data_IF_414102657470
#
_entry.id   IF_414102657470
#
_cell.length_a   1.000
_cell.length_b   1.000
_cell.length_c   1.000
_cell.angle_alpha   90.00
_cell.angle_beta   90.00
_cell.angle_gamma   90.00
#
_symmetry.space_group_name_H-M   'P 1'
#
loop_
_entity.id
_entity.type
_entity.pdbx_description
1 polymer ?
#
# COMPACT_ATOMS: atom_id res chain seq x y z
N UNK A 1 21.56 -24.04 -11.15
CA UNK A 1 21.69 -22.58 -11.63
C UNK A 1 20.32 -21.76 -10.80
N UNK A 2 19.47 -22.82 -10.15
CA UNK A 2 17.81 -22.37 -10.53
C UNK A 2 17.70 -21.99 -8.78
N UNK A 3 18.48 -21.78 -7.83
CA UNK A 3 18.51 -21.98 -6.14
C UNK A 3 18.62 -20.18 -5.82
N UNK A 4 19.14 -19.51 -6.92
CA UNK A 4 18.73 -17.95 -6.19
C UNK A 4 17.94 -17.28 -6.54
N UNK A 5 17.23 -17.43 -7.45
CA UNK A 5 15.73 -16.95 -7.80
C UNK A 5 14.54 -17.40 -6.96
N UNK A 6 15.04 -17.90 -6.42
CA UNK A 6 13.94 -18.12 -4.76
C UNK A 6 13.70 -17.66 -3.67
N UNK A 7 14.65 -17.04 -3.46
CA UNK A 7 14.56 -15.89 -2.34
C UNK A 7 14.13 -14.73 -2.03
N UNK A 8 13.58 -14.07 -3.89
CA UNK A 8 12.90 -13.43 -4.30
C UNK A 8 11.84 -13.04 -4.58
N UNK A 9 10.64 -12.73 -3.46
CA UNK A 9 9.69 -13.09 -3.82
C UNK A 9 9.30 -12.09 -5.05
N UNK A 10 7.96 -12.01 -5.39
CA UNK A 10 7.41 -10.83 -6.41
C UNK A 10 7.32 -9.33 -6.03
N UNK A 11 8.46 -8.82 -7.06
CA UNK A 11 8.54 -7.47 -7.10
C UNK A 11 7.41 -6.90 -7.70
N UNK A 12 6.94 -6.09 -6.77
CA UNK A 12 5.80 -5.12 -7.29
C UNK A 12 6.81 -3.04 -7.80
N UNK A 13 6.39 -2.26 -8.57
CA UNK A 13 6.95 -1.27 -9.01
C UNK A 13 5.56 -0.53 -8.96
N UNK A 14 5.71 0.90 -8.76
CA UNK A 14 4.73 1.76 -8.36
C UNK A 14 5.51 3.11 -8.81
N UNK A 15 5.10 3.96 -9.25
CA UNK A 15 5.14 5.29 -10.13
C UNK A 15 4.58 6.38 -9.06
N UNK A 16 4.85 7.25 -8.82
CA UNK A 16 4.53 8.06 -7.92
C UNK A 16 3.41 9.16 -8.75
N UNK A 17 3.53 9.23 -10.10
CA UNK A 17 2.28 9.81 -10.97
C UNK A 17 1.12 9.21 -11.02
N UNK A 18 1.12 8.08 -11.45
CA UNK A 18 -0.21 6.87 -12.01
C UNK A 18 -0.82 6.10 -10.70
N UNK A 19 -0.21 6.45 -9.63
CA UNK A 19 0.02 5.10 -8.12
C UNK A 19 -0.48 3.54 -8.86
N UNK A 20 0.10 3.18 -10.23
CA UNK A 20 -0.53 2.35 -11.06
C UNK A 20 0.61 0.99 -10.29
N UNK A 21 0.54 -0.29 -9.76
CA UNK A 21 1.94 -1.24 -9.34
C UNK A 21 1.74 -2.02 -10.73
N UNK A 22 3.01 -2.25 -10.82
CA UNK A 22 3.29 -3.49 -11.88
C UNK A 22 4.12 -4.48 -11.06
N UNK A 23 3.99 -5.72 -11.64
CA UNK A 23 4.73 -7.07 -11.11
C UNK A 23 5.50 -7.16 -12.21
N UNK A 24 6.98 -7.36 -11.95
CA UNK A 24 8.00 -7.48 -12.42
C UNK A 24 8.11 -8.83 -13.16
N UNK A 25 7.34 -9.30 -12.57
CA UNK A 25 7.65 -10.91 -13.35
C UNK A 25 6.38 -10.75 -14.61
N UNK A 26 5.15 -9.83 -14.59
CA UNK A 26 4.56 -9.31 -15.75
C UNK A 26 4.78 -8.84 -16.94
N UNK A 27 6.03 -7.78 -16.71
CA UNK A 27 6.90 -7.28 -17.47
C UNK A 27 8.01 -8.17 -18.02
N UNK A 28 8.09 -9.23 -18.12
CA UNK A 28 9.28 -10.40 -18.10
C UNK A 28 10.33 -9.75 -16.87
N UNK A 29 10.23 -9.37 -16.42
CA UNK A 29 11.69 -8.79 -15.42
C UNK A 29 12.03 -9.69 -14.43
N UNK A 30 13.55 -9.40 -14.35
CA UNK A 30 14.17 -10.65 -13.71
C UNK A 30 15.68 -9.48 -12.74
N UNK A 31 15.74 -9.90 -12.35
CA UNK A 31 17.15 -9.61 -10.97
C UNK A 31 18.76 -9.71 -11.81
N UNK A 32 18.91 -8.69 -11.96
CA UNK A 32 20.45 -8.69 -12.38
C UNK A 32 21.09 -8.97 -11.32
N UNK A 33 21.35 -8.47 -10.62
CA UNK A 33 22.73 -8.22 -9.62
C UNK A 33 21.82 -7.67 -8.25
N UNK A 34 22.32 -7.61 -6.67
CA UNK A 34 22.08 -7.32 -5.62
C UNK A 34 23.30 -6.94 -5.05
N UNK A 35 23.64 -5.82 -4.45
CA UNK A 35 25.07 -5.58 -3.42
C UNK A 35 25.19 -6.73 -2.53
N UNK A 36 26.14 -7.26 -1.78
CA UNK A 36 25.87 -8.16 -0.57
C UNK A 36 26.34 -6.86 0.50
N UNK A 37 26.87 -5.83 0.64
CA UNK A 37 27.04 -4.50 1.48
C UNK A 37 26.60 -3.49 0.80
N UNK A 38 26.14 -2.32 1.99
CA UNK A 38 26.53 -1.28 1.42
C UNK A 38 27.53 -0.99 1.31
N UNK A 39 28.09 0.17 0.43
CA UNK A 39 29.17 1.02 0.08
C UNK A 39 29.61 1.36 0.89
N UNK A 40 30.62 2.08 1.11
CA UNK A 40 31.77 2.82 1.99
C UNK A 40 30.69 3.96 2.57
N UNK A 41 30.32 5.04 1.85
CA UNK A 41 29.37 6.01 2.15
C UNK A 41 28.19 5.91 2.00
N UNK A 42 27.34 4.33 2.19
CA UNK A 42 25.62 4.28 1.47
C UNK A 42 25.12 3.77 2.65
N UNK A 43 24.07 4.17 3.24
CA UNK A 43 23.51 3.19 3.73
C UNK A 43 22.30 2.17 2.93
N UNK A 44 22.55 1.93 1.80
CA UNK A 44 22.01 1.39 0.57
C UNK A 44 22.15 0.52 -0.28
N UNK A 45 22.19 -0.91 -0.22
CA UNK A 45 22.40 -1.80 -1.16
C UNK A 45 22.20 -1.76 -2.16
N UNK A 46 22.33 -1.44 -3.37
CA UNK A 46 21.95 -1.89 -4.59
C UNK A 46 21.49 -3.13 -5.12
N UNK A 47 20.52 -2.62 -5.68
CA UNK A 47 19.56 -3.86 -6.49
C UNK A 47 19.58 -3.61 -8.01
N UNK A 48 19.89 -4.37 -8.68
CA UNK A 48 19.84 -3.68 -10.30
C UNK A 48 18.72 -4.88 -11.00
N UNK A 49 17.36 -4.39 -11.70
CA UNK A 49 16.25 -5.22 -11.71
C UNK A 49 16.46 -4.77 -13.77
N UNK A 50 15.83 -5.55 -14.44
CA UNK A 50 15.74 -5.52 -15.98
C UNK A 50 14.57 -5.98 -16.03
N UNK A 51 13.23 -5.17 -16.94
CA UNK A 51 12.45 -5.33 -17.66
C UNK A 51 11.85 -4.80 -18.72
N UNK A 52 10.91 -5.24 -19.10
CA UNK A 52 10.52 -4.87 -20.69
C UNK A 52 9.14 -3.53 -20.40
N UNK A 53 9.96 -2.45 -20.88
CA UNK A 53 9.46 -1.62 -20.87
C UNK A 53 8.29 -0.99 -21.25
N UNK A 54 7.11 -0.95 -21.56
CA UNK A 54 6.48 -0.89 -22.44
C UNK A 54 5.55 0.68 -22.81
N UNK A 55 6.25 1.70 -22.44
CA UNK A 55 5.92 2.92 -22.71
C UNK A 55 5.89 3.60 -21.13
N UNK A 56 5.51 2.68 -20.02
CA UNK A 56 4.31 3.61 -19.29
C UNK A 56 5.57 3.73 -18.12
N UNK A 57 6.79 3.55 -18.45
CA UNK A 57 8.33 4.48 -17.33
C UNK A 57 8.62 5.06 -17.83
N UNK A 58 8.87 6.02 -16.98
CA UNK A 58 9.87 7.19 -18.14
C UNK A 58 11.35 7.17 -18.06
N UNK A 59 12.32 7.35 -18.24
CA UNK A 59 13.86 6.84 -17.94
C UNK A 59 14.01 7.96 -17.11
N UNK A 60 15.09 7.80 -16.22
CA UNK A 60 15.77 8.72 -15.37
C UNK A 60 14.05 8.89 -14.40
N UNK A 61 12.96 8.35 -13.86
CA UNK A 61 12.12 8.56 -12.78
C UNK A 61 12.27 7.88 -12.26
N UNK A 62 11.91 8.09 -10.50
CA UNK A 62 12.23 7.53 -9.41
C UNK A 62 11.08 6.70 -9.52
N UNK A 63 11.44 5.12 -8.49
CA UNK A 63 10.16 4.07 -8.74
C UNK A 63 10.31 3.59 -7.12
N UNK A 64 9.24 2.94 -6.67
CA UNK A 64 8.52 2.74 -5.25
C UNK A 64 8.89 1.02 -6.11
N UNK A 65 10.22 0.49 -5.20
CA UNK A 65 10.31 -0.99 -5.35
C UNK A 65 9.74 -1.77 -4.06
N UNK A 66 8.76 -2.53 -3.93
CA UNK A 66 8.31 -3.58 -2.81
C UNK A 66 9.01 -5.37 -2.87
N UNK A 67 9.78 -5.05 -2.31
CA UNK A 67 10.42 -7.48 -2.25
C UNK A 67 9.05 -7.76 -1.60
N UNK A 68 9.16 -8.94 -2.14
CA UNK A 68 7.86 -9.32 -1.78
C UNK A 68 8.78 -10.85 -0.69
N UNK A 69 8.26 -11.06 0.42
CA UNK A 69 8.74 -12.23 1.18
C UNK A 69 7.36 -13.66 0.56
N UNK A 70 7.95 -14.54 1.18
CA UNK A 70 6.79 -15.34 1.31
C UNK A 70 5.43 -15.09 1.79
N UNK A 71 4.43 -15.53 1.50
CA UNK A 71 3.36 -15.40 1.53
C UNK A 71 3.21 -15.80 2.69
N UNK A 72 2.09 -14.88 3.78
CA UNK A 72 2.40 -14.72 5.27
C UNK A 72 0.79 -15.68 5.48
N UNK A 73 0.34 -16.09 5.99
CA UNK A 73 -0.96 -17.20 6.48
C UNK A 73 -1.60 -16.63 7.37
N UNK A 74 -2.74 -16.61 7.57
CA UNK A 74 -3.96 -16.53 8.90
C UNK A 74 -3.60 -15.10 9.15
N UNK A 75 -3.29 -14.36 8.54
CA UNK A 75 -3.09 -12.24 8.42
C UNK A 75 -4.40 -11.69 7.89
N UNK A 76 -5.27 -11.01 8.59
CA UNK A 76 -5.88 -9.69 7.53
C UNK A 76 -4.70 -8.60 6.98
N UNK A 77 -5.49 -8.74 5.40
CA UNK A 77 -4.79 -7.73 4.37
C UNK A 77 -6.07 -6.71 4.13
N UNK A 78 -5.98 -6.15 3.96
CA UNK A 78 -7.20 -4.66 3.32
C UNK A 78 -6.18 -4.46 1.88
N UNK A 79 -6.63 -4.09 0.94
CA UNK A 79 -6.36 -2.87 0.01
C UNK A 79 -6.38 -1.44 0.75
N UNK A 80 -4.83 -1.30 -0.27
CA UNK A 80 -4.73 0.15 0.10
C UNK A 80 -5.70 1.39 0.11
N UNK A 81 -6.83 1.26 -0.88
CA UNK A 81 -7.64 1.68 -1.24
C UNK A 81 -8.81 1.86 0.15
N UNK A 82 -8.27 0.91 1.28
CA UNK A 82 -8.84 0.93 2.40
C UNK A 82 -8.41 2.04 3.21
N UNK A 83 -7.49 2.01 3.17
CA UNK A 83 -6.74 3.25 3.90
C UNK A 83 -6.78 4.78 4.25
N UNK A 84 -7.09 5.55 5.24
CA UNK A 84 -6.54 6.87 5.29
C UNK A 84 -5.70 7.17 6.19
N UNK A 85 -4.71 7.92 6.10
CA UNK A 85 -3.99 8.52 6.80
C UNK A 85 -4.20 9.86 7.26
N UNK A 86 -3.70 10.13 8.44
CA UNK A 86 -3.80 11.02 9.22
C UNK A 86 -2.80 11.69 10.13
N UNK A 87 -2.09 12.83 10.16
CA UNK A 87 -0.59 12.91 10.92
C UNK A 87 0.21 11.60 11.63
N UNK A 88 -0.27 10.24 10.30
CA UNK A 88 0.51 9.71 10.21
C UNK A 88 0.06 8.31 10.88
N UNK A 89 -0.98 8.32 11.54
CA UNK A 89 -1.86 7.28 11.90
C UNK A 89 -3.08 7.20 11.02
N UNK A 90 -2.85 5.67 10.92
CA UNK A 90 -3.93 5.17 10.05
C UNK A 90 -5.00 4.51 10.31
N UNK A 91 -6.09 4.76 9.53
CA UNK A 91 -7.50 4.73 9.69
C UNK A 91 -8.43 3.61 8.38
N UNK A 92 -9.17 3.02 8.71
CA UNK A 92 -10.40 2.23 8.29
C UNK A 92 -11.79 2.83 8.31
N UNK A 93 -12.73 2.73 7.70
CA UNK A 93 -13.72 2.78 8.03
C UNK A 93 -14.38 1.52 7.90
N UNK A 94 -15.19 1.21 9.30
CA UNK A 94 -16.20 -0.11 9.33
C UNK A 94 -18.14 0.52 8.99
N UNK A 95 -18.41 -0.29 8.41
CA UNK A 95 -19.68 -0.17 7.95
C UNK A 95 -20.62 -0.80 8.69
N UNK A 96 -21.14 0.11 9.47
CA UNK A 96 -21.80 -0.54 10.76
C UNK A 96 -23.88 -1.23 10.69
N UNK A 97 -24.58 -0.26 9.67
CA UNK A 97 -25.64 0.01 9.12
C UNK A 97 -25.55 0.16 7.47
N UNK A 98 -26.54 0.28 7.38
CA UNK A 98 -26.58 0.83 5.66
C UNK A 98 -26.01 2.35 5.59
N UNK A 99 -26.38 3.06 6.74
CA UNK A 99 -25.78 4.69 6.29
C UNK A 99 -24.91 5.15 7.17
N UNK A 100 -24.77 3.94 8.53
CA UNK A 100 -23.96 4.40 9.52
C UNK A 100 -22.26 3.71 9.46
N UNK A 101 -21.08 4.67 9.28
CA UNK A 101 -19.69 4.38 9.26
C UNK A 101 -19.01 4.59 10.64
N UNK A 102 -18.30 3.84 11.07
CA UNK A 102 -17.67 3.89 11.97
C UNK A 102 -16.13 4.28 11.91
N UNK A 103 -15.53 5.39 11.82
CA UNK A 103 -13.87 5.39 12.07
C UNK A 103 -13.15 4.81 12.85
N UNK A 104 -12.09 3.40 12.22
CA UNK A 104 -11.73 3.01 13.26
C UNK A 104 -9.97 3.36 13.22
N UNK A 105 -9.06 3.26 13.85
CA UNK A 105 -7.38 2.99 14.00
C UNK A 105 -6.83 1.68 13.94
N UNK A 106 -5.93 1.76 13.38
CA UNK A 106 -5.40 0.61 12.61
C UNK A 106 -4.27 0.67 12.37
N UNK A 107 -3.53 -0.12 13.21
CA UNK A 107 -1.86 -0.77 12.74
C UNK A 107 -1.57 -1.38 11.87
N UNK A 108 -0.94 -0.72 10.71
CA UNK A 108 -0.30 -1.38 9.82
C UNK A 108 1.25 -2.61 9.84
N UNK A 109 1.30 -3.58 8.87
CA UNK A 109 2.04 -4.24 8.82
C UNK A 109 2.93 -4.28 7.93
N UNK A 110 3.13 -5.54 7.05
CA UNK A 110 3.68 -5.91 5.97
C UNK A 110 2.72 -5.36 4.50
N UNK A 111 3.17 -4.45 3.49
CA UNK A 111 2.91 -3.82 2.59
C UNK A 111 3.25 -4.34 1.18
N UNK A 112 2.39 -4.38 0.14
CA UNK A 112 2.93 -5.16 -1.04
C UNK A 112 2.62 -4.11 -2.33
N UNK A 113 2.11 -2.82 -1.96
CA UNK A 113 1.74 -2.35 -3.14
C UNK A 113 0.31 -1.94 -3.18
N UNK A 114 -0.10 -3.28 -3.07
CA UNK A 114 -1.66 -3.48 -3.18
C UNK A 114 -2.59 -3.26 -2.24
N UNK A 115 -1.65 -4.25 -1.53
CA UNK A 115 -2.81 -4.72 -0.28
C UNK A 115 -1.75 -4.65 1.34
N UNK A 116 -2.43 -4.08 2.05
CA UNK A 116 -1.38 -4.13 3.32
C UNK A 116 -2.06 -4.75 4.39
N UNK A 117 -1.22 -5.60 5.12
CA UNK A 117 -1.33 -6.41 6.62
C UNK A 117 -1.70 -5.17 7.30
N UNK A 118 -2.81 -5.33 8.55
CA UNK A 118 -3.77 -5.16 9.38
C UNK A 118 -2.94 -5.85 10.77
N UNK A 119 -2.75 -5.54 11.47
CA UNK A 119 -2.09 -6.20 12.56
C UNK A 119 -3.04 -5.84 13.94
N UNK A 120 -4.00 -4.64 14.16
CA UNK A 120 -4.78 -4.22 14.60
C UNK A 120 -5.84 -3.33 14.47
N UNK A 121 -7.16 -3.80 15.06
CA UNK A 121 -8.38 -2.73 14.65
C UNK A 121 -9.37 -3.14 14.10
N UNK A 122 -9.04 -4.23 13.68
CA UNK A 122 -9.98 -4.95 12.80
C UNK A 122 -10.37 -6.43 13.19
N UNK A 123 -10.74 -6.84 13.13
CA UNK A 123 -11.29 -8.44 12.93
C UNK A 123 -11.78 -9.34 11.83
N UNK A 124 -12.09 -10.72 11.77
CA UNK A 124 -12.79 -11.12 10.71
C UNK A 124 -14.13 -11.02 10.75
N UNK A 125 -14.85 -10.73 9.90
CA UNK A 125 -16.47 -10.84 9.45
C UNK A 125 -16.86 -9.04 10.05
N UNK A 126 -15.54 -8.69 10.10
CA UNK A 126 -15.99 -6.86 9.80
C UNK A 126 -15.89 -6.43 8.44
N UNK A 127 -17.02 -5.69 8.47
CA UNK A 127 -17.63 -5.06 6.96
C UNK A 127 -16.57 -3.97 7.10
N UNK A 128 -15.51 -3.91 5.79
CA UNK A 128 -14.72 -2.67 5.54
C UNK A 128 -15.02 -1.62 4.27
N UNK A 129 -14.90 -0.56 4.35
CA UNK A 129 -14.71 0.33 2.98
C UNK A 129 -13.49 0.07 2.61
N UNK A 130 -13.78 -0.92 1.02
CA UNK A 130 -12.47 -0.93 0.57
C UNK A 130 -11.98 -0.20 -0.86
N UNK A 131 -13.34 0.81 -1.03
CA UNK A 131 -13.51 1.86 -2.33
C UNK A 131 -13.91 2.56 -1.81
N UNK A 132 -13.77 3.96 -2.02
CA UNK A 132 -14.46 5.36 -1.48
C UNK A 132 -13.97 5.98 -0.17
N UNK A 133 -13.25 5.25 0.57
CA UNK A 133 -13.08 5.82 2.35
C UNK A 133 -12.49 7.04 2.32
N UNK A 134 -12.29 7.91 0.89
CA UNK A 134 -11.67 9.18 1.21
C UNK A 134 -12.60 9.98 1.12
N UNK A 135 -14.09 9.45 0.41
CA UNK A 135 -15.29 9.89 0.42
C UNK A 135 -16.10 9.72 1.73
N UNK A 136 -15.98 8.66 2.05
CA UNK A 136 -16.28 8.22 3.76
C UNK A 136 -15.73 9.28 4.84
N UNK A 137 -14.60 9.20 4.43
CA UNK A 137 -13.98 10.09 5.19
C UNK A 137 -13.93 12.06 5.37
N UNK A 138 -14.39 12.63 4.01
CA UNK A 138 -15.18 13.76 3.77
C UNK A 138 -16.48 14.02 4.72
N UNK A 139 -17.30 13.23 3.73
CA UNK A 139 -18.44 13.33 4.82
C UNK A 139 -18.72 13.34 5.94
N UNK A 140 -18.11 12.51 7.00
CA UNK A 140 -17.79 12.68 8.50
C UNK A 140 -17.18 13.68 9.05
N UNK A 141 -16.41 14.30 8.37
CA UNK A 141 -15.60 15.73 8.57
C UNK A 141 -16.68 16.81 8.79
N UNK A 142 -17.57 16.91 7.07
CA UNK A 142 -18.80 17.89 6.94
C UNK A 142 -19.74 18.03 7.99
N UNK A 143 -20.15 16.95 8.41
CA UNK A 143 -21.23 16.39 9.48
C UNK A 143 -20.96 16.69 10.80
N UNK A 144 -19.43 17.12 11.22
CA UNK A 144 -18.85 17.75 12.04
C UNK A 144 -19.17 19.04 12.33
N UNK A 145 -19.50 19.85 11.77
CA UNK A 145 -19.51 21.39 11.47
C UNK A 145 -20.79 21.91 11.99
N UNK A 146 -20.66 22.38 13.07
CA UNK A 146 -22.26 22.65 13.94
C UNK A 146 -22.82 23.77 12.69
N UNK A 147 -24.16 23.80 12.52
CA UNK A 147 -25.26 24.83 11.77
C UNK A 147 -24.97 25.94 12.55
N UNK A 148 -24.53 26.39 12.34
CA UNK A 148 -24.15 28.03 13.20
C UNK A 148 -25.58 28.86 12.58
N UNK A 149 -26.78 28.58 13.62
CA UNK A 149 -27.42 29.07 13.88
C UNK A 149 -27.73 30.68 13.85
N UNK A 150 -27.75 31.36 13.02
CA UNK A 150 -28.02 33.13 12.75
C UNK A 150 -29.20 33.09 13.46
N UNK A 151 -29.54 33.38 14.65
CA UNK A 151 -30.84 34.02 15.12
C UNK A 151 -30.32 35.39 14.89
N UNK A 152 -31.60 36.47 14.05
CA UNK A 152 -31.49 37.58 14.24
C UNK A 152 -33.04 37.69 14.84
#
# INVERSE_FOLDING_TARGET
DDVESRGLGDVYKRQPYNNQVYELKALNGKLLSFGKAAGDNSFYVPVTFEFDNKGEVIPGSFVEVFLLSSVMENVISLPRTALTEEQGIFFIYLQLDEEGYKKQEVTIGADNGKSVQILTGVKAGDRVVTEGAYQVRLASASNAIPAHSHEH
#
